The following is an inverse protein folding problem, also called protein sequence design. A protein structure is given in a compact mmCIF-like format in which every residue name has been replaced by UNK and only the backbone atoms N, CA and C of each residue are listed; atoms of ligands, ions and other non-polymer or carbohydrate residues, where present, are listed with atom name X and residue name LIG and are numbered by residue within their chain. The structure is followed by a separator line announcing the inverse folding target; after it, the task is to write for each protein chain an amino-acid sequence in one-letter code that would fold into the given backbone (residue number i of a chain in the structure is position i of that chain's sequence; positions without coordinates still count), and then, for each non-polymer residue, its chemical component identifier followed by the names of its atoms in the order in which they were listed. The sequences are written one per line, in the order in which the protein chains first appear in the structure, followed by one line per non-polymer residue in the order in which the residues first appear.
data_IF_178972698852
#
_entry.id   IF_178972698852
#
_cell.length_a   1.000
_cell.length_b   1.000
_cell.length_c   1.000
_cell.angle_alpha   90.00
_cell.angle_beta   90.00
_cell.angle_gamma   90.00
#
_symmetry.space_group_name_H-M   'P 1'
#
loop_
_entity.id
_entity.type
_entity.pdbx_description
1 polymer ?
#
# COMPACT_ATOMS: atom_id res chain seq x y z
N UNK A 1 -2.03 22.44 -9.20
CA UNK A 1 -1.65 21.37 -8.53
C UNK A 1 -2.12 20.86 -7.03
N UNK A 2 -2.42 21.28 -6.53
CA UNK A 2 -3.10 21.22 -5.46
C UNK A 2 -2.27 19.73 -4.84
N UNK A 3 -1.15 19.98 -3.09
CA UNK A 3 -0.46 19.00 -2.89
C UNK A 3 -1.11 18.32 -1.98
N UNK A 4 -0.91 16.86 -2.49
CA UNK A 4 -2.01 15.73 -1.89
C UNK A 4 -0.89 15.86 -0.54
N UNK A 5 -1.93 16.46 0.56
CA UNK A 5 -1.10 16.06 1.87
C UNK A 5 -1.04 14.82 2.52
N UNK A 6 0.21 14.82 3.03
CA UNK A 6 0.98 12.88 3.18
C UNK A 6 1.33 12.33 2.05
N UNK A 7 1.95 13.33 1.19
CA UNK A 7 2.32 11.93 -0.55
C UNK A 7 3.11 10.87 -0.20
N UNK A 8 3.87 11.43 0.48
CA UNK A 8 5.03 9.74 0.97
C UNK A 8 4.25 8.46 1.46
N UNK A 9 3.32 8.51 2.15
CA UNK A 9 3.04 7.41 2.84
C UNK A 9 1.57 6.99 1.75
N UNK A 10 1.36 7.31 0.92
CA UNK A 10 0.76 6.87 -0.75
C UNK A 10 1.56 6.16 -1.44
N UNK A 11 2.52 7.15 -1.34
CA UNK A 11 3.53 6.50 -2.20
C UNK A 11 4.48 4.83 -1.63
N UNK A 12 4.57 5.24 -0.53
CA UNK A 12 4.99 3.71 0.25
C UNK A 12 3.57 2.61 0.28
N UNK A 13 2.83 2.42 0.18
CA UNK A 13 1.85 1.89 0.24
C UNK A 13 1.23 1.49 -1.39
N UNK A 14 1.60 2.33 -2.51
CA UNK A 14 1.27 1.97 -3.53
C UNK A 14 2.62 0.99 -4.05
N UNK A 15 3.66 1.32 -3.60
CA UNK A 15 5.12 0.45 -3.75
C UNK A 15 4.57 -0.95 -3.02
N UNK A 16 4.54 -0.76 -1.96
CA UNK A 16 3.50 -2.34 -1.19
C UNK A 16 2.58 -2.59 -2.27
N UNK A 17 1.84 -2.21 -2.75
CA UNK A 17 1.01 -2.89 -3.43
C UNK A 17 1.58 -3.56 -4.72
N UNK A 18 2.52 -2.52 -5.07
CA UNK A 18 3.23 -3.06 -6.64
C UNK A 18 3.94 -4.25 -6.30
N UNK A 19 4.87 -4.35 -5.16
CA UNK A 19 5.60 -5.55 -4.94
C UNK A 19 4.94 -6.61 -4.83
N UNK A 20 3.31 -6.49 -3.84
CA UNK A 20 2.51 -7.51 -4.13
C UNK A 20 2.23 -8.27 -5.24
N UNK A 21 1.68 -7.18 -6.20
CA UNK A 21 1.45 -7.48 -7.38
C UNK A 21 2.48 -8.04 -8.33
N UNK A 22 3.77 -7.88 -8.16
CA UNK A 22 4.81 -8.78 -8.89
C UNK A 22 5.37 -10.11 -8.36
N UNK A 23 5.12 -10.04 -6.65
CA UNK A 23 4.76 -11.60 -5.96
C UNK A 23 4.11 -12.64 -6.71
N UNK A 24 2.37 -11.80 -6.93
CA UNK A 24 1.82 -12.46 -7.52
C UNK A 24 1.93 -13.47 -9.31
N UNK A 25 2.55 -12.30 -9.59
CA UNK A 25 3.23 -12.83 -10.89
C UNK A 25 3.96 -13.37 -11.35
N UNK A 26 5.24 -14.01 -10.16
CA UNK A 26 6.45 -15.30 -9.50
C UNK A 26 5.69 -15.92 -9.36
N UNK A 27 4.25 -15.87 -8.63
CA UNK A 27 3.78 -17.54 -7.71
C UNK A 27 3.42 -18.44 -8.91
N UNK A 28 3.00 -17.80 -10.27
CA UNK A 28 2.06 -18.53 -11.05
C UNK A 28 3.49 -19.23 -12.15
N UNK A 29 4.69 -18.83 -11.80
CA UNK A 29 5.73 -19.56 -11.86
C UNK A 29 6.67 -20.60 -11.34
N UNK A 30 6.58 -19.94 -9.58
CA UNK A 30 8.13 -20.53 -9.22
C UNK A 30 7.09 -20.69 -7.54
N UNK A 31 7.32 -21.74 -6.63
CA UNK A 31 6.87 -21.99 -4.81
C UNK A 31 5.63 -20.93 -4.64
N UNK A 32 4.54 -21.43 -5.14
CA UNK A 32 3.21 -21.26 -4.69
C UNK A 32 2.89 -20.85 -3.39
N UNK A 33 2.98 -21.39 -2.38
CA UNK A 33 2.74 -21.48 -0.99
C UNK A 33 3.86 -19.99 -0.51
N UNK A 34 5.07 -20.14 -1.04
CA UNK A 34 6.27 -18.91 -0.03
C UNK A 34 5.64 -17.47 -0.88
N UNK A 35 5.03 -17.74 -2.24
CA UNK A 35 4.62 -16.24 -2.81
C UNK A 35 3.32 -15.93 -2.87
N UNK A 36 2.53 -16.43 -2.62
CA UNK A 36 0.86 -16.36 -2.30
C UNK A 36 1.60 -15.40 -0.64
N UNK A 37 1.76 -15.96 0.24
CA UNK A 37 2.45 -15.38 2.04
C UNK A 37 2.73 -14.01 1.38
N UNK A 38 4.38 -13.86 0.74
CA UNK A 38 4.55 -12.54 0.49
C UNK A 38 3.87 -11.77 -0.34
N UNK A 39 2.54 -12.07 -0.93
CA UNK A 39 1.76 -11.27 -1.74
C UNK A 39 0.56 -10.60 -0.86
N UNK A 40 0.42 -12.06 0.09
CA UNK A 40 -1.04 -11.01 1.41
C UNK A 40 -0.69 -10.33 2.50
N UNK A 41 0.96 -10.27 2.64
CA UNK A 41 1.42 -9.68 3.53
C UNK A 41 1.68 -8.17 2.67
N UNK A 42 2.08 -8.00 1.36
CA UNK A 42 2.13 -6.77 0.44
C UNK A 42 0.94 -6.26 0.77
N UNK A 43 -0.45 -6.99 0.18
CA UNK A 43 -1.47 -6.34 0.47
C UNK A 43 -1.83 -5.80 1.30
N UNK A 44 -1.65 -6.62 2.72
CA UNK A 44 -2.15 -6.37 3.89
C UNK A 44 -1.16 -5.21 3.92
N UNK A 45 0.08 -4.71 4.16
CA UNK A 45 0.82 -3.81 4.93
C UNK A 45 0.45 -2.99 4.03
N UNK A 46 0.18 -2.49 2.55
CA UNK A 46 -0.84 -1.59 1.75
C UNK A 46 -1.87 -0.78 1.81
N UNK A 47 -2.59 -1.81 2.38
CA UNK A 47 -3.86 -1.67 2.97
C UNK A 47 -3.96 -0.84 4.62
N UNK A 48 -2.95 -1.34 5.52
CA UNK A 48 -2.75 -0.39 6.25
C UNK A 48 -1.88 0.54 6.44
N UNK A 49 -1.30 1.09 5.46
CA UNK A 49 -1.02 2.24 5.17
C UNK A 49 -1.35 3.17 4.44
N UNK A 50 -2.46 2.60 4.02
CA UNK A 50 -3.46 3.21 3.29
C UNK A 50 -4.32 3.51 3.83
N UNK A 51 -5.13 2.60 4.91
CA UNK A 51 -6.24 3.41 6.01
C UNK A 51 -5.39 3.97 6.81
N UNK A 52 -4.03 4.29 6.81
CA UNK A 52 -3.35 5.48 7.75
C UNK A 52 -3.15 6.62 7.29
N UNK A 53 -2.89 6.53 5.96
CA UNK A 53 -3.04 7.81 5.50
C UNK A 53 -4.76 8.56 5.36
N UNK A 54 -5.54 7.35 4.81
CA UNK A 54 -6.94 8.30 5.31
C UNK A 54 -7.39 8.67 6.43
N UNK A 55 -6.80 8.05 7.26
CA UNK A 55 -7.03 8.62 8.77
C UNK A 55 -5.89 10.14 8.98
N UNK A 56 -4.88 10.04 8.63
CA UNK A 56 -4.45 11.39 8.78
C UNK A 56 -5.09 12.37 8.19
N UNK A 57 -5.91 12.42 6.86
CA UNK A 57 -6.44 12.98 5.90
C UNK A 57 -7.51 13.39 6.80
N UNK A 58 -8.14 12.93 7.40
CA UNK A 58 -9.49 12.81 7.99
C UNK A 58 -9.43 13.83 9.27
N UNK A 59 -8.55 13.57 10.21
CA UNK A 59 -7.97 13.66 11.65
C UNK A 59 -6.77 14.96 11.34
N UNK A 60 -5.81 14.86 10.77
CA UNK A 60 -4.60 15.40 11.06
C UNK A 60 -4.51 17.31 9.74
N UNK A 61 -5.40 16.58 8.74
CA UNK A 61 -5.40 17.97 7.62
C UNK A 61 -6.06 19.15 8.00
N UNK A 62 -6.00 19.85 9.55
CA UNK A 62 -6.51 21.27 10.01
C UNK A 62 -6.96 22.28 8.70
N UNK A 63 -6.69 21.90 7.63
CA UNK A 63 -6.86 22.93 6.43
C UNK A 63 -8.61 22.43 5.46
N UNK A 64 -9.00 21.10 5.56
CA UNK A 64 -9.97 20.61 4.89
C UNK A 64 -11.50 21.03 5.87
N UNK A 65 -11.57 22.17 6.97
CA UNK A 65 -12.73 22.57 7.82
C UNK A 65 -13.06 24.12 7.51
#
# INVERSE_FOLDING_TARGET
MRRIPFSSILFVSYFCLFLGFVMTVLETFFLHNLFNFLEHLGYTLSAILLASWCWNIAFNDKGAL
#
